data_IF_529532690599
#
_entry.id   IF_529532690599
#
_cell.length_a   1.000
_cell.length_b   1.000
_cell.length_c   1.000
_cell.angle_alpha   90.00
_cell.angle_beta   90.00
_cell.angle_gamma   90.00
#
_symmetry.space_group_name_H-M   'P 1'
#
loop_
_entity.id
_entity.type
_entity.pdbx_description
1 polymer ?
#
# COMPACT_ATOMS: atom_id res chain seq x y z
N UNK A 1 -2.52 3.73 -20.76
CA UNK A 1 -2.26 5.13 -21.06
C UNK A 1 -1.26 5.73 -21.28
N UNK A 2 -0.07 6.28 -22.08
CA UNK A 2 0.79 6.54 -22.18
C UNK A 2 1.38 7.45 -21.85
N UNK A 3 2.17 8.00 -20.24
CA UNK A 3 2.53 9.14 -20.02
C UNK A 3 4.12 9.39 -19.90
N UNK A 4 4.62 10.48 -20.12
CA UNK A 4 6.43 10.55 -20.06
C UNK A 4 6.49 11.45 -18.71
N UNK A 5 6.90 10.70 -17.74
CA UNK A 5 7.83 11.63 -16.07
C UNK A 5 8.48 11.11 -16.18
N UNK A 6 9.11 12.19 -14.98
CA UNK A 6 10.32 12.26 -14.79
C UNK A 6 10.47 11.15 -13.41
N UNK A 7 11.25 10.00 -13.12
CA UNK A 7 11.74 9.51 -12.27
C UNK A 7 12.84 9.41 -11.80
N UNK A 8 13.53 9.10 -10.83
CA UNK A 8 14.81 8.96 -10.33
C UNK A 8 15.27 7.83 -10.25
N UNK A 9 16.31 7.61 -11.24
CA UNK A 9 17.04 6.42 -11.83
C UNK A 9 17.92 5.91 -10.36
N UNK A 10 18.03 6.21 -9.76
CA UNK A 10 19.03 5.63 -8.15
C UNK A 10 17.95 4.96 -7.77
N UNK A 11 16.64 5.13 -7.43
CA UNK A 11 15.54 4.80 -6.49
C UNK A 11 15.15 3.72 -7.44
N UNK A 12 14.54 3.42 -9.12
CA UNK A 12 14.72 2.25 -9.89
C UNK A 12 15.65 1.18 -9.52
N UNK A 13 17.28 1.45 -9.65
CA UNK A 13 18.07 0.49 -9.57
C UNK A 13 17.97 0.37 -8.56
N UNK A 14 17.87 0.86 -6.77
CA UNK A 14 17.80 0.57 -5.79
C UNK A 14 16.56 -0.60 -5.43
N UNK A 15 15.64 -0.77 -5.91
CA UNK A 15 14.49 -1.31 -6.22
C UNK A 15 14.58 -2.86 -7.11
N UNK A 16 15.34 -2.47 -7.85
CA UNK A 16 15.98 -3.25 -9.21
C UNK A 16 16.51 -4.73 -8.37
N UNK A 17 17.53 -3.69 -7.31
CA UNK A 17 18.86 -4.95 -6.33
C UNK A 17 17.94 -5.85 -5.51
N UNK A 18 16.89 -4.84 -5.24
CA UNK A 18 16.53 -5.69 -3.51
C UNK A 18 15.20 -7.00 -4.57
N UNK A 19 14.50 -6.61 -5.12
CA UNK A 19 13.52 -7.19 -6.24
C UNK A 19 13.91 -7.70 -7.44
N UNK A 20 14.04 -8.29 -7.81
CA UNK A 20 14.07 -8.61 -9.73
C UNK A 20 12.75 -8.13 -10.38
N UNK A 21 12.88 -7.03 -10.76
CA UNK A 21 11.68 -6.40 -11.50
C UNK A 21 12.20 -6.39 -12.62
N UNK A 22 10.92 -6.40 -13.61
CA UNK A 22 11.31 -7.11 -15.53
C UNK A 22 11.77 -5.83 -16.06
N UNK A 23 11.16 -4.43 -15.54
CA UNK A 23 11.34 -2.60 -16.11
C UNK A 23 10.98 -1.83 -15.32
N UNK A 24 11.46 -0.42 -15.67
CA UNK A 24 11.08 0.49 -14.96
C UNK A 24 9.46 0.74 -14.88
N UNK A 25 8.79 0.14 -16.20
CA UNK A 25 6.98 0.35 -15.74
C UNK A 25 6.51 -0.41 -14.92
N UNK A 26 7.30 -1.82 -14.84
CA UNK A 26 6.16 -2.78 -13.73
C UNK A 26 7.01 -2.11 -12.42
N UNK A 27 7.90 -1.35 -12.14
CA UNK A 27 8.02 -0.83 -10.71
C UNK A 27 7.22 0.35 -10.20
N UNK A 28 6.96 1.26 -11.34
CA UNK A 28 5.80 2.33 -11.35
C UNK A 28 4.70 1.17 -11.15
N UNK A 29 4.26 0.43 -11.86
CA UNK A 29 2.63 -0.20 -11.46
C UNK A 29 2.57 -0.57 -10.10
N UNK A 30 3.43 -1.49 -9.76
CA UNK A 30 3.52 -1.85 -8.62
C UNK A 30 3.60 -0.84 -7.77
N UNK A 31 4.14 0.67 -7.55
CA UNK A 31 4.57 1.70 -6.18
C UNK A 31 2.98 2.39 -6.78
N UNK A 32 2.19 2.55 -7.65
CA UNK A 32 0.60 2.84 -7.99
C UNK A 32 -0.31 1.99 -7.15
N UNK A 33 0.09 0.97 -7.25
CA UNK A 33 -0.80 -0.27 -6.47
C UNK A 33 -0.63 0.04 -4.95
N UNK A 34 0.44 -0.33 -4.60
CA UNK A 34 0.64 -0.43 -2.98
C UNK A 34 0.89 1.24 -2.65
N UNK A 35 0.57 1.84 -3.40
CA UNK A 35 0.34 3.65 -2.74
C UNK A 35 -1.32 4.06 -2.86
N UNK A 36 -2.04 2.92 -3.40
CA UNK A 36 -3.46 3.05 -3.73
C UNK A 36 -3.86 2.59 -2.57
N UNK A 37 -3.53 1.40 -1.94
CA UNK A 37 -3.91 -0.07 -0.55
C UNK A 37 -2.63 1.31 0.31
N UNK A 38 -1.65 1.61 0.67
CA UNK A 38 -2.05 3.03 1.69
C UNK A 38 -2.82 3.66 1.53
N UNK A 39 -3.38 4.63 0.63
CA UNK A 39 -4.08 5.41 1.18
C UNK A 39 -5.57 4.65 1.68
N UNK A 40 -6.17 3.90 1.05
CA UNK A 40 -7.64 3.21 1.25
C UNK A 40 -7.09 2.81 2.95
N UNK A 41 -6.09 2.14 3.69
CA UNK A 41 -5.32 1.83 5.14
C UNK A 41 -5.94 3.25 5.31
N UNK A 42 -5.16 4.40 4.95
CA UNK A 42 -5.70 5.49 5.44
C UNK A 42 -6.99 6.06 5.64
N UNK A 43 -7.56 5.72 4.76
CA UNK A 43 -9.02 6.34 4.93
C UNK A 43 -9.72 5.42 5.55
N UNK A 44 -9.55 3.68 6.18
CA UNK A 44 -9.76 3.02 7.09
C UNK A 44 -10.18 3.51 8.78
N UNK A 45 -8.87 4.03 8.86
CA UNK A 45 -8.55 4.77 10.10
C UNK A 45 -9.53 6.05 10.23
N UNK A 46 -9.82 6.62 9.56
CA UNK A 46 -10.92 7.70 9.20
C UNK A 46 -12.25 7.15 10.22
N UNK A 47 -12.61 6.02 9.53
CA UNK A 47 -13.68 5.36 10.53
C UNK A 47 -13.61 4.78 11.80
N UNK A 48 -12.66 5.04 12.48
CA UNK A 48 -12.72 5.06 14.16
C UNK A 48 -12.93 6.50 14.37
N UNK A 49 -12.45 7.56 14.35
CA UNK A 49 -12.95 8.46 14.29
C UNK A 49 -14.15 9.12 13.80
N UNK A 50 -14.87 8.42 13.26
CA UNK A 50 -16.42 8.17 12.59
C UNK A 50 -17.14 7.04 13.74
N UNK A 51 -16.57 6.82 15.15
CA UNK A 51 -17.39 6.35 16.54
C UNK A 51 -18.10 5.13 15.89
N UNK A 52 -17.31 3.79 15.33
CA UNK A 52 -17.96 2.62 15.03
C UNK A 52 -17.08 1.96 16.45
N UNK A 53 -17.94 1.93 17.03
CA UNK A 53 -17.91 0.92 18.63
C UNK A 53 -17.81 -0.41 18.16
N UNK A 54 -16.87 -1.14 18.53
CA UNK A 54 -16.63 -2.52 18.18
C UNK A 54 -17.94 -3.31 19.24
N UNK A 55 -18.50 -3.65 18.90
CA UNK A 55 -19.72 -4.37 20.06
C UNK A 55 -19.63 -6.04 20.03
N UNK A 56 -18.02 -6.77 20.03
CA UNK A 56 -17.82 -7.95 20.38
C UNK A 56 -17.27 -8.37 21.90
N UNK A 57 -16.91 -9.48 22.05
CA UNK A 57 -16.57 -9.96 23.45
C UNK A 57 -14.98 -10.42 22.93
N UNK A 58 -13.91 -10.31 23.46
CA UNK A 58 -12.34 -10.04 22.99
C UNK A 58 -12.18 -11.11 23.96
N UNK A 59 -12.64 -11.09 24.81
CA UNK A 59 -12.06 -12.68 25.66
C UNK A 59 -12.23 -13.65 25.33
N UNK A 60 -13.74 -13.91 24.60
CA UNK A 60 -14.15 -15.50 23.88
C UNK A 60 -13.42 -15.37 22.83
N UNK A 61 -13.17 -15.00 22.00
CA UNK A 61 -12.41 -15.04 20.58
C UNK A 61 -11.18 -15.71 21.07
N UNK A 62 -10.39 -15.80 22.34
CA UNK A 62 -9.19 -15.67 22.35
C UNK A 62 -9.26 -16.85 23.45
N UNK A 63 -10.30 -17.42 24.04
CA UNK A 63 -10.34 -18.63 24.91
C UNK A 63 -10.63 -19.44 24.19
N UNK A 64 -10.38 -20.43 22.49
CA UNK A 64 -10.96 -21.09 21.46
C UNK A 64 -9.14 -21.45 21.06
#
# INVERSE_FOLDING_TARGET
MRTNIEINDEILREISQLKPASSKKEIVNIALKEYLMYLKRVDLLTLIDKGIDWEGDLEQWRSQ
#
